data_IF_231562769076
#
_entry.id   IF_231562769076
#
_cell.length_a   1.000
_cell.length_b   1.000
_cell.length_c   1.000
_cell.angle_alpha   90.00
_cell.angle_beta   90.00
_cell.angle_gamma   90.00
#
_symmetry.space_group_name_H-M   'P 1'
#
loop_
_entity.id
_entity.type
_entity.pdbx_description
1 polymer ?
#
# COMPACT_ATOMS: atom_id res chain seq x y z
N UNK A 1 1.20 16.98 19.58
CA UNK A 1 2.42 16.91 18.63
C UNK A 1 2.13 16.14 17.08
N UNK A 2 2.58 16.72 16.31
CA UNK A 2 2.93 15.73 14.98
C UNK A 2 3.56 14.71 15.91
N UNK A 3 3.37 13.38 15.65
CA UNK A 3 4.27 12.41 15.87
C UNK A 3 4.81 12.39 14.81
N UNK A 4 6.26 12.25 15.20
CA UNK A 4 7.51 11.64 13.91
C UNK A 4 7.25 10.69 13.13
N UNK A 5 7.41 10.49 11.82
CA UNK A 5 7.63 9.11 11.47
C UNK A 5 8.91 8.48 12.48
N UNK A 6 9.18 7.37 12.32
CA UNK A 6 10.13 6.52 12.89
C UNK A 6 11.38 6.14 11.68
N UNK A 7 12.41 6.06 11.82
CA UNK A 7 13.25 6.05 11.03
C UNK A 7 12.68 4.92 10.25
N UNK A 8 12.89 5.19 8.80
CA UNK A 8 12.77 4.00 7.85
C UNK A 8 14.34 3.13 7.63
N UNK A 9 13.77 1.66 7.44
CA UNK A 9 15.28 0.68 7.52
C UNK A 9 15.67 0.78 6.19
N UNK A 10 15.75 1.59 5.79
CA UNK A 10 16.39 2.16 4.24
C UNK A 10 15.94 1.85 3.25
N UNK A 11 16.35 2.21 1.76
CA UNK A 11 15.67 2.47 0.76
C UNK A 11 15.79 1.04 0.53
N UNK A 12 15.11 0.59 -0.33
CA UNK A 12 14.54 -0.83 -1.12
C UNK A 12 13.97 -0.82 -2.68
N UNK A 13 13.91 -2.25 -3.29
CA UNK A 13 13.24 -2.17 -4.54
C UNK A 13 12.36 -2.31 -3.44
N UNK A 14 10.94 -1.53 -3.86
CA UNK A 14 9.11 -1.77 -3.96
C UNK A 14 8.76 -1.94 -5.45
N UNK A 15 7.50 -2.78 -5.11
CA UNK A 15 6.76 -3.31 -5.97
C UNK A 15 5.79 -1.96 -6.46
N UNK A 16 5.49 -1.24 -5.70
CA UNK A 16 5.14 -0.27 -5.61
C UNK A 16 3.19 -0.17 -6.20
N UNK A 17 3.08 -1.35 -6.98
CA UNK A 17 1.65 -1.20 -6.70
C UNK A 17 0.92 -3.35 -6.95
N UNK A 18 1.51 -3.37 -5.23
CA UNK A 18 1.48 -4.37 -4.63
C UNK A 18 0.40 -5.01 -3.72
N UNK A 19 -0.79 -5.76 -4.41
CA UNK A 19 -2.11 -5.62 -4.38
C UNK A 19 -2.35 -7.05 -5.08
N UNK A 20 -3.47 -7.65 -4.07
CA UNK A 20 -4.11 -8.93 -4.52
C UNK A 20 -3.86 -9.09 -6.21
N UNK A 21 -4.35 -8.85 -6.94
CA UNK A 21 -4.14 -9.06 -8.59
C UNK A 21 -3.08 -8.89 -9.31
N UNK A 22 -2.11 -8.92 -8.54
CA UNK A 22 -0.65 -8.94 -9.10
C UNK A 22 0.11 -9.88 -8.54
N UNK A 23 -0.71 -10.67 -7.50
CA UNK A 23 -0.40 -12.21 -6.83
C UNK A 23 -0.69 -13.39 -7.49
N UNK A 24 -0.11 -14.05 -7.80
CA UNK A 24 -0.41 -15.36 -8.14
C UNK A 24 -0.49 -16.69 -7.19
N UNK A 25 -1.62 -17.27 -6.78
CA UNK A 25 -1.24 -18.28 -6.25
C UNK A 25 -2.04 -19.65 -6.75
N UNK A 26 -1.36 -20.79 -6.27
CA UNK A 26 -1.33 -21.87 -6.88
C UNK A 26 -2.12 -23.01 -5.65
N UNK A 27 -3.28 -23.58 -5.37
CA UNK A 27 -3.89 -23.89 -4.21
C UNK A 27 -3.47 -22.87 -3.08
N UNK A 28 -2.85 -23.24 -2.29
CA UNK A 28 -2.09 -22.81 -0.93
C UNK A 28 -1.35 -22.14 -1.25
N UNK A 29 -0.72 -21.67 -1.85
CA UNK A 29 1.08 -21.58 -2.18
C UNK A 29 0.99 -20.01 -2.73
N UNK A 30 1.72 -19.00 -2.63
CA UNK A 30 1.92 -17.74 -3.80
C UNK A 30 2.94 -18.86 -4.43
N UNK A 31 2.71 -18.82 -6.00
CA UNK A 31 3.40 -19.33 -6.91
C UNK A 31 3.99 -17.74 -7.92
N UNK A 32 3.84 -16.26 -7.39
CA UNK A 32 4.33 -15.71 -8.27
C UNK A 32 3.92 -13.71 -8.20
N UNK A 33 4.82 -13.41 -8.17
CA UNK A 33 4.33 -11.73 -8.41
C UNK A 33 4.76 -11.38 -9.93
N UNK A 34 3.72 -10.31 -10.44
CA UNK A 34 3.47 -10.12 -11.48
C UNK A 34 3.76 -8.33 -11.41
N UNK A 35 3.47 -7.75 -12.66
CA UNK A 35 3.52 -6.19 -12.87
C UNK A 35 4.64 -5.55 -12.18
N UNK A 36 5.57 -5.62 -12.64
CA UNK A 36 6.66 -4.70 -12.10
C UNK A 36 7.21 -3.41 -12.71
N UNK A 37 5.75 -2.92 -13.78
CA UNK A 37 6.33 -2.03 -14.22
C UNK A 37 6.48 -0.52 -13.49
N UNK A 38 6.29 -0.64 -12.14
CA UNK A 38 5.44 0.25 -11.33
C UNK A 38 6.99 0.64 -9.98
N UNK A 39 8.11 -0.87 -10.62
CA UNK A 39 9.09 -0.16 -9.64
C UNK A 39 9.71 1.30 -9.08
N UNK A 40 10.27 0.99 -7.97
CA UNK A 40 11.67 1.78 -7.89
C UNK A 40 12.01 1.56 -6.89
N UNK A 41 13.13 2.67 -5.99
CA UNK A 41 13.73 2.58 -4.89
C UNK A 41 12.64 3.49 -3.92
N UNK A 42 12.38 2.70 -3.17
CA UNK A 42 11.37 3.44 -2.36
C UNK A 42 11.72 2.96 -0.22
N UNK A 43 10.66 3.29 0.59
CA UNK A 43 10.45 2.66 1.66
C UNK A 43 9.37 1.15 1.79
N UNK A 44 9.45 0.38 2.06
CA UNK A 44 8.91 -1.00 2.30
C UNK A 44 7.62 -0.65 2.52
N UNK A 45 6.99 -0.19 3.32
CA UNK A 45 5.74 0.38 3.97
C UNK A 45 4.70 0.17 2.85
N UNK A 46 5.33 1.15 1.87
CA UNK A 46 4.54 1.40 0.37
C UNK A 46 3.84 0.51 0.01
N UNK A 47 4.17 -0.89 -0.08
CA UNK A 47 4.00 -2.32 -0.60
C UNK A 47 2.80 -2.65 -0.04
N UNK A 48 2.83 -2.55 1.63
CA UNK A 48 1.69 -2.87 2.62
C UNK A 48 0.34 -1.65 2.05
N UNK A 49 0.41 -0.57 1.38
CA UNK A 49 -0.40 0.40 1.52
C UNK A 49 -1.52 -0.14 0.87
N UNK A 50 -1.30 -1.08 -0.55
CA UNK A 50 -2.66 -1.07 -1.28
C UNK A 50 -3.26 -2.37 -1.00
N UNK A 51 -2.48 -3.36 -0.30
CA UNK A 51 -2.44 -4.87 0.61
C UNK A 51 -3.40 -4.85 1.50
N UNK A 52 -3.26 -4.04 2.19
CA UNK A 52 -3.77 -3.32 3.70
C UNK A 52 -5.32 -2.36 3.46
N UNK A 53 -5.19 -1.83 2.05
CA UNK A 53 -6.28 -1.24 1.79
C UNK A 53 -7.64 -2.51 1.10
N UNK A 54 -7.16 -3.07 1.12
CA UNK A 54 -7.64 -3.62 -0.24
C UNK A 54 -7.98 -5.57 0.30
N UNK A 55 -7.16 -5.81 1.16
CA UNK A 55 -7.03 -7.23 2.01
C UNK A 55 -7.61 -7.08 3.31
N UNK A 56 -5.99 -7.01 4.07
CA UNK A 56 -5.09 -6.68 5.64
C UNK A 56 -6.67 -6.56 6.16
N UNK A 57 -6.54 -4.86 6.37
CA UNK A 57 -7.54 -4.04 6.63
C UNK A 57 -8.88 -4.71 7.27
N UNK A 58 -9.49 -6.14 6.18
CA UNK A 58 -10.61 -6.61 6.83
C UNK A 58 -10.82 -7.79 7.75
N UNK A 59 -9.77 -8.51 8.48
CA UNK A 59 -9.17 -9.38 9.37
C UNK A 59 -8.16 -8.95 9.58
N UNK A 60 -8.48 -9.05 10.91
CA UNK A 60 -7.13 -8.65 12.06
C UNK A 60 -6.46 -10.31 12.13
N UNK A 61 -6.92 -10.96 12.41
CA UNK A 61 -6.13 -12.45 12.01
C UNK A 61 -5.25 -12.91 11.03
N UNK A 62 -5.67 -12.42 9.98
CA UNK A 62 -4.75 -12.33 8.33
C UNK A 62 -3.87 -11.12 8.50
N UNK A 63 -4.24 -10.21 9.07
CA UNK A 63 -3.15 -9.02 9.05
C UNK A 63 -2.35 -8.97 10.08
N UNK A 64 -2.58 -10.07 11.36
CA UNK A 64 -1.22 -10.03 12.30
C UNK A 64 -0.16 -11.36 11.62
N UNK A 65 -1.15 -12.59 10.95
CA UNK A 65 -0.46 -13.47 10.18
C UNK A 65 0.25 -12.69 8.82
N UNK A 66 0.24 -12.29 8.75
CA UNK A 66 1.31 -11.51 7.69
C UNK A 66 2.09 -10.40 8.11
N UNK A 67 2.21 -9.72 9.45
CA UNK A 67 3.28 -9.13 9.83
C UNK A 67 4.21 -10.13 10.34
N UNK A 68 3.53 -11.36 11.22
CA UNK A 68 4.82 -12.39 11.31
C UNK A 68 5.21 -12.96 10.33
N UNK A 69 4.58 -13.10 9.28
CA UNK A 69 5.16 -13.77 8.16
C UNK A 69 6.48 -12.72 7.46
N UNK A 70 6.21 -11.77 7.25
CA UNK A 70 6.90 -10.95 7.00
C UNK A 70 7.74 -10.44 8.24
N UNK A 71 7.58 -10.61 9.38
CA UNK A 71 9.04 -10.06 10.22
C UNK A 71 9.34 -11.22 10.99
N UNK A 72 9.09 -12.25 10.03
CA UNK A 72 10.72 -13.40 9.35
C UNK A 72 11.44 -13.13 8.71
N UNK A 73 11.23 -12.50 7.81
CA UNK A 73 12.51 -12.02 6.72
C UNK A 73 13.37 -10.98 7.01
N UNK A 74 12.68 -9.61 7.38
CA UNK A 74 12.70 -8.26 7.33
C UNK A 74 11.87 -7.76 8.28
N UNK A 75 13.17 -6.91 9.87
CA UNK A 75 12.32 -5.85 10.23
C UNK A 75 11.44 -5.25 9.78
N UNK A 76 10.14 -5.27 10.50
CA UNK A 76 8.73 -4.51 10.54
C UNK A 76 9.01 -3.34 11.53
N UNK A 77 8.58 -2.05 10.58
CA UNK A 77 8.47 -0.82 11.81
C UNK A 77 6.99 -0.87 11.78
N UNK A 78 6.60 -0.11 12.74
CA UNK A 78 5.48 0.11 13.51
C UNK A 78 4.14 0.79 12.09
N UNK A 79 3.58 -0.03 11.61
CA UNK A 79 2.56 0.19 10.54
C UNK A 79 1.70 1.20 10.70
N UNK A 80 0.83 0.61 12.30
CA UNK A 80 0.14 2.02 12.16
C UNK A 80 0.41 3.41 12.62
N UNK A 81 1.69 3.32 12.72
CA UNK A 81 2.53 4.88 12.75
C UNK A 81 2.54 5.42 11.77
N UNK A 82 2.89 4.59 10.27
CA UNK A 82 3.58 4.71 8.89
C UNK A 82 2.26 4.85 8.10
N UNK A 83 1.68 3.65 8.28
CA UNK A 83 0.26 3.43 6.74
C UNK A 83 -0.33 4.76 6.67
N UNK A 84 -1.13 5.34 7.43
CA UNK A 84 -1.47 6.64 7.83
C UNK A 84 -0.97 7.35 6.42
N UNK A 85 0.38 7.87 6.68
CA UNK A 85 0.93 8.75 5.82
C UNK A 85 1.08 7.88 4.38
N UNK A 86 1.39 6.69 4.47
CA UNK A 86 1.83 6.38 2.99
C UNK A 86 0.70 5.94 1.96
N UNK A 87 -0.66 5.51 3.07
CA UNK A 87 -2.03 5.73 2.36
C UNK A 87 -2.76 6.91 2.02
N UNK A 88 -2.38 8.32 2.40
CA UNK A 88 -2.32 9.54 1.97
C UNK A 88 -1.49 9.94 0.70
N UNK A 89 -0.33 9.39 0.74
CA UNK A 89 0.94 9.51 -0.39
C UNK A 89 0.15 8.92 -1.83
N UNK A 90 -0.76 7.59 -1.68
CA UNK A 90 -0.94 6.41 -2.63
C UNK A 90 -2.23 7.55 -2.85
N UNK A 91 -3.31 7.86 -2.10
CA UNK A 91 -4.46 8.27 -1.89
C UNK A 91 -4.17 9.82 -3.33
N UNK A 92 -3.02 10.33 -2.81
CA UNK A 92 -3.00 11.92 -3.34
C UNK A 92 -2.19 11.49 -5.10
N UNK A 93 -0.92 10.90 -5.27
CA UNK A 93 -0.83 10.11 -6.16
C UNK A 93 -1.82 9.44 -6.75
N UNK A 94 -2.66 8.88 -6.87
CA UNK A 94 -3.62 8.27 -7.25
C UNK A 94 -4.51 9.43 -8.35
N UNK A 95 -4.68 10.38 -7.37
CA UNK A 95 -5.70 11.27 -8.21
C UNK A 95 -4.76 12.15 -9.77
N UNK A 96 -3.58 12.37 -9.10
CA UNK A 96 -2.34 12.53 -9.91
C UNK A 96 -2.72 11.87 -11.40
N UNK A 97 -2.45 10.63 -10.98
CA UNK A 97 -2.50 9.76 -12.10
C UNK A 97 -3.80 9.76 -13.01
N UNK A 98 -5.13 9.62 -12.36
CA UNK A 98 -6.35 10.08 -13.08
C UNK A 98 -6.19 11.24 -13.71
N UNK A 99 -5.85 12.39 -13.11
CA UNK A 99 -5.71 13.60 -14.26
C UNK A 99 -4.95 13.78 -15.51
N UNK A 100 -3.62 12.76 -15.42
CA UNK A 100 -2.79 12.17 -16.43
C UNK A 100 -3.36 11.68 -17.90
N UNK A 101 -4.29 10.23 -17.30
CA UNK A 101 -5.39 9.33 -17.91
C UNK A 101 -6.24 9.78 -18.48
N UNK A 102 -7.19 10.17 -17.96
CA UNK A 102 -8.39 10.81 -18.29
C UNK A 102 -9.75 10.93 -17.32
N UNK A 103 -9.70 11.95 -16.34
CA UNK A 103 -10.73 11.76 -15.44
C UNK A 103 -11.99 10.79 -15.61
N UNK A 104 -12.68 11.53 -16.70
CA UNK A 104 -13.97 10.58 -17.36
C UNK A 104 -14.01 9.72 -17.00
N UNK A 105 -12.98 8.54 -17.86
CA UNK A 105 -12.45 7.73 -17.66
C UNK A 105 -12.26 7.00 -16.41
N UNK A 106 -11.94 7.29 -15.44
CA UNK A 106 -11.15 6.94 -14.21
C UNK A 106 -11.84 7.88 -12.53
N UNK A 107 -13.11 8.25 -13.07
CA UNK A 107 -14.31 8.98 -12.37
C UNK A 107 -14.50 8.52 -11.22
N UNK A 108 -15.10 7.20 -11.03
CA UNK A 108 -14.98 6.14 -10.04
C UNK A 108 -13.89 6.23 -9.24
N UNK A 109 -12.44 5.95 -9.50
CA UNK A 109 -11.45 5.60 -8.83
C UNK A 109 -10.76 6.96 -8.61
N UNK A 110 -10.95 8.22 -9.34
CA UNK A 110 -10.58 8.93 -8.50
C UNK A 110 -11.56 9.57 -7.45
N UNK A 111 -12.97 9.50 -7.53
CA UNK A 111 -13.78 9.90 -6.04
C UNK A 111 -13.72 9.00 -5.07
N UNK A 112 -13.21 7.71 -5.29
CA UNK A 112 -12.57 6.83 -4.13
C UNK A 112 -11.24 7.53 -3.44
N UNK A 113 -10.36 7.71 -4.41
CA UNK A 113 -9.09 8.65 -3.27
C UNK A 113 -9.41 9.93 -2.96
N UNK A 114 -10.08 10.71 -3.70
CA UNK A 114 -10.51 12.36 -2.95
C UNK A 114 -11.47 12.02 -1.65
N UNK A 115 -12.75 10.94 -2.18
CA UNK A 115 -13.31 10.52 -0.25
C UNK A 115 -11.94 10.46 0.53
N UNK A 116 -11.19 9.42 0.14
CA UNK A 116 -9.99 8.99 0.76
C UNK A 116 -9.35 9.95 1.80
N UNK A 117 -8.89 11.08 0.90
CA UNK A 117 -8.13 12.04 1.74
C UNK A 117 -9.21 12.81 2.23
N UNK A 118 -10.02 13.10 2.20
CA UNK A 118 -11.17 13.90 3.02
C UNK A 118 -10.76 13.42 4.26
N UNK A 119 -11.15 11.99 4.41
CA UNK A 119 -10.83 11.76 5.57
C UNK A 119 -9.48 12.12 6.88
N UNK A 120 -8.85 12.52 6.06
CA UNK A 120 -7.91 12.85 6.79
C UNK A 120 -7.67 14.23 7.13
N UNK A 121 -8.43 14.83 6.90
CA UNK A 121 -8.75 16.53 7.19
C UNK A 121 -10.21 16.76 8.11
N UNK A 122 -10.23 15.16 9.24
CA UNK A 122 -11.14 15.32 10.14
C UNK A 122 -10.43 14.99 11.22
#
# INVERSE_FOLDING_TARGET
MKKLLPAPDGPSFIHMDFRPANIIVNDDKVSGVIDFESVRFGSTEVDFTKLYRDFLSSDHTLYHSYQEGYSSIRPLIDLEAVLPFYRFTDAFNSIGWCKRRGIEKNAVFLEQNVASLKKFLQ
#
